data_IF_294456850927
#
_entry.id   IF_294456850927
#
_cell.length_a   1.000
_cell.length_b   1.000
_cell.length_c   1.000
_cell.angle_alpha   90.00
_cell.angle_beta   90.00
_cell.angle_gamma   90.00
#
_symmetry.space_group_name_H-M   'P 1'
#
loop_
_entity.id
_entity.type
_entity.pdbx_description
1 polymer ?
#
# COMPACT_ATOMS: atom_id res chain seq x y z
N UNK A 1 54.41 -12.22 -30.36
CA UNK A 1 55.64 -11.98 -29.11
C UNK A 1 54.67 -11.17 -27.90
N UNK A 2 53.77 -12.29 -26.89
CA UNK A 2 54.14 -12.70 -25.88
C UNK A 2 54.72 -11.55 -24.70
N UNK A 3 54.41 -11.32 -23.55
CA UNK A 3 53.78 -12.23 -22.66
C UNK A 3 52.97 -11.64 -21.62
N UNK A 4 52.04 -12.11 -20.48
CA UNK A 4 51.84 -12.85 -19.69
C UNK A 4 52.28 -12.88 -18.47
N UNK A 5 51.73 -12.70 -17.50
CA UNK A 5 52.02 -13.28 -16.15
C UNK A 5 50.94 -12.92 -15.45
N UNK A 6 49.74 -13.56 -14.49
CA UNK A 6 49.96 -14.54 -14.17
C UNK A 6 49.67 -14.79 -12.70
N UNK A 7 48.90 -15.36 -11.75
CA UNK A 7 48.39 -15.69 -10.35
C UNK A 7 47.40 -16.81 -10.00
N UNK A 8 47.75 -17.60 -10.12
CA UNK A 8 46.38 -18.70 -9.59
C UNK A 8 47.03 -18.96 -8.79
N UNK A 9 46.24 -20.08 -7.26
CA UNK A 9 46.56 -20.87 -6.70
C UNK A 9 47.67 -21.16 -5.12
N UNK A 10 46.84 -21.56 -4.06
CA UNK A 10 47.49 -22.98 -3.28
C UNK A 10 46.59 -22.85 -2.31
N UNK A 11 46.23 -24.77 -2.67
CA UNK A 11 45.42 -25.38 -0.98
C UNK A 11 46.56 -26.37 -0.30
N UNK A 12 45.58 -26.65 0.25
CA UNK A 12 46.32 -27.66 1.44
C UNK A 12 47.48 -27.88 2.21
N UNK A 13 47.57 -28.99 3.37
CA UNK A 13 47.36 -29.91 3.87
C UNK A 13 46.87 -30.17 5.35
N UNK A 14 46.48 -30.61 6.17
CA UNK A 14 46.08 -31.82 7.33
C UNK A 14 47.00 -31.78 8.06
N UNK A 15 47.02 -32.31 9.22
CA UNK A 15 47.16 -33.80 10.05
C UNK A 15 45.99 -33.33 11.24
N UNK A 16 46.45 -34.78 12.30
CA UNK A 16 45.25 -34.93 13.29
C UNK A 16 45.61 -36.28 14.14
N UNK A 17 45.30 -36.62 15.64
CA UNK A 17 45.59 -37.47 16.58
C UNK A 17 45.56 -36.53 17.77
N UNK A 18 44.87 -37.32 18.89
CA UNK A 18 44.05 -38.40 19.42
C UNK A 18 43.61 -38.55 20.89
N UNK A 19 42.83 -39.78 21.38
CA UNK A 19 42.57 -39.33 22.49
C UNK A 19 43.30 -39.84 23.78
N UNK A 20 42.36 -39.50 25.29
CA UNK A 20 42.32 -40.29 26.53
C UNK A 20 41.88 -40.28 27.64
N UNK A 21 41.37 -40.95 27.84
CA UNK A 21 40.70 -41.68 29.63
C UNK A 21 40.91 -41.96 30.82
N UNK A 22 40.53 -41.66 31.72
CA UNK A 22 41.07 -42.19 33.24
C UNK A 22 39.82 -41.95 34.22
N UNK A 23 39.18 -43.24 35.22
CA UNK A 23 39.40 -43.96 36.15
C UNK A 23 39.40 -43.64 37.21
N UNK A 24 38.14 -44.04 37.92
CA UNK A 24 38.07 -44.92 39.25
C UNK A 24 38.72 -43.80 40.50
N UNK A 25 37.98 -44.04 42.16
CA UNK A 25 37.70 -45.22 42.65
C UNK A 25 36.59 -45.41 43.76
N UNK A 26 36.62 -46.13 44.16
CA UNK A 26 35.36 -47.05 44.90
C UNK A 26 35.84 -47.09 46.80
N UNK A 27 34.88 -47.47 47.17
CA UNK A 27 35.33 -48.32 48.89
C UNK A 27 34.47 -49.07 49.30
N UNK A 28 33.96 -49.88 50.52
CA UNK A 28 33.77 -50.97 50.96
C UNK A 28 33.20 -50.87 52.38
N UNK A 29 31.86 -51.32 53.25
CA UNK A 29 32.14 -52.52 53.55
C UNK A 29 31.63 -52.42 55.46
N UNK A 30 31.05 -53.42 55.87
CA UNK A 30 30.52 -53.84 56.93
C UNK A 30 29.47 -53.27 57.82
N UNK A 31 28.43 -53.32 59.05
CA UNK A 31 28.19 -54.93 59.73
C UNK A 31 27.17 -54.70 60.81
N UNK A 32 26.36 -55.91 60.91
CA UNK A 32 26.32 -56.12 62.35
C UNK A 32 24.63 -55.55 62.77
N UNK A 33 23.74 -56.98 62.51
CA UNK A 33 22.32 -57.05 63.57
C UNK A 33 21.97 -56.06 64.93
N UNK A 34 20.55 -56.59 64.88
CA UNK A 34 19.51 -57.05 66.07
C UNK A 34 17.93 -57.04 66.12
N UNK A 35 17.77 -57.76 66.46
CA UNK A 35 16.42 -58.45 67.03
C UNK A 35 15.11 -57.32 67.07
N UNK A 36 13.85 -57.69 67.17
CA UNK A 36 12.74 -56.14 66.74
C UNK A 36 11.83 -56.19 67.99
N UNK A 37 11.04 -55.21 68.10
CA UNK A 37 9.41 -55.79 67.97
C UNK A 37 8.99 -54.13 67.36
N UNK A 38 7.57 -53.95 67.53
CA UNK A 38 6.28 -54.84 67.41
C UNK A 38 5.48 -53.64 66.08
N UNK A 39 4.75 -54.13 65.56
CA UNK A 39 3.77 -54.23 64.34
C UNK A 39 2.43 -53.24 64.99
N UNK A 40 2.52 -51.74 64.65
CA UNK A 40 1.57 -51.40 65.05
C UNK A 40 1.00 -49.84 64.69
N UNK A 41 2.29 -49.60 63.41
CA UNK A 41 2.06 -48.49 62.59
C UNK A 41 2.59 -48.06 61.03
N UNK A 42 2.26 -49.17 60.69
CA UNK A 42 2.69 -49.36 59.07
C UNK A 42 1.44 -49.08 57.83
N UNK A 43 0.92 -48.82 58.25
CA UNK A 43 -0.72 -48.37 57.21
C UNK A 43 -0.83 -46.74 57.25
N UNK A 44 -0.32 -46.24 57.78
CA UNK A 44 -0.40 -44.73 57.92
C UNK A 44 0.50 -44.25 57.20
N UNK A 45 1.53 -44.22 57.02
CA UNK A 45 3.00 -43.85 56.19
C UNK A 45 2.78 -44.73 54.59
N UNK A 46 2.19 -46.07 54.91
CA UNK A 46 1.40 -46.45 52.65
C UNK A 46 0.94 -45.56 52.48
N UNK A 47 -0.47 -44.59 53.01
CA UNK A 47 -1.26 -44.05 52.35
C UNK A 47 -0.12 -42.33 51.91
N UNK A 48 0.33 -41.96 53.42
CA UNK A 48 1.28 -40.60 52.90
C UNK A 48 2.28 -40.34 51.74
N UNK A 49 3.03 -42.24 51.47
CA UNK A 49 3.92 -42.51 50.69
C UNK A 49 2.82 -42.61 49.07
N UNK A 50 2.19 -42.87 49.32
CA UNK A 50 1.19 -43.29 48.11
C UNK A 50 0.57 -41.77 47.04
N UNK A 51 0.27 -41.22 48.49
CA UNK A 51 -0.38 -39.75 48.17
C UNK A 51 0.83 -38.85 47.56
N UNK A 52 2.16 -38.63 48.12
CA UNK A 52 3.06 -38.45 47.71
C UNK A 52 3.76 -38.91 46.44
N UNK A 53 3.81 -40.10 45.75
CA UNK A 53 4.20 -40.43 44.48
C UNK A 53 2.66 -39.79 43.55
N UNK A 54 1.74 -40.30 44.03
CA UNK A 54 0.87 -39.53 43.06
C UNK A 54 0.93 -38.00 43.01
N UNK A 55 1.25 -37.24 43.88
CA UNK A 55 1.55 -36.15 43.61
C UNK A 55 2.97 -35.45 42.81
N UNK A 56 3.95 -36.38 42.95
CA UNK A 56 5.09 -36.24 42.31
C UNK A 56 4.93 -36.91 41.04
N UNK A 57 4.03 -37.69 40.44
CA UNK A 57 3.46 -38.30 38.77
C UNK A 57 2.78 -37.43 38.33
N UNK A 58 1.37 -36.84 38.94
CA UNK A 58 0.69 -35.63 38.69
C UNK A 58 1.59 -33.96 38.78
N UNK A 59 2.56 -33.89 39.66
CA UNK A 59 3.78 -32.72 38.83
C UNK A 59 4.67 -33.00 38.07
N UNK A 60 5.03 -34.77 37.75
CA UNK A 60 5.94 -34.79 36.69
C UNK A 60 5.55 -34.79 35.08
N UNK A 61 3.97 -35.40 35.35
CA UNK A 61 3.00 -35.26 34.04
C UNK A 61 2.64 -33.92 33.84
N UNK A 62 2.56 -33.09 34.47
CA UNK A 62 2.20 -31.31 34.60
C UNK A 62 3.66 -30.67 33.95
N UNK A 63 4.70 -31.14 34.28
CA UNK A 63 5.96 -30.51 33.96
C UNK A 63 6.52 -30.93 32.80
N UNK A 64 6.22 -32.51 32.07
CA UNK A 64 6.45 -33.07 31.25
C UNK A 64 5.07 -32.59 29.95
N UNK A 65 4.09 -32.18 30.31
CA UNK A 65 3.43 -31.45 29.27
C UNK A 65 3.47 -29.79 29.26
N UNK A 66 4.17 -29.64 30.38
CA UNK A 66 5.17 -28.24 30.18
C UNK A 66 6.64 -28.58 29.20
N UNK A 67 6.60 -29.02 28.91
CA UNK A 67 8.08 -29.63 27.85
C UNK A 67 8.11 -29.67 27.13
N UNK A 68 6.66 -30.73 26.43
CA UNK A 68 6.39 -31.29 25.36
C UNK A 68 5.19 -30.57 24.85
N UNK A 69 5.66 -29.57 23.73
CA UNK A 69 4.63 -28.48 23.56
C UNK A 69 3.69 -29.01 22.93
N UNK A 70 2.23 -28.96 23.64
CA UNK A 70 1.15 -28.74 22.99
C UNK A 70 0.30 -27.68 23.11
N UNK A 71 0.79 -27.09 21.24
CA UNK A 71 0.15 -25.83 21.82
C UNK A 71 -1.77 -25.50 21.88
N UNK A 72 -2.21 -25.56 22.85
CA UNK A 72 -3.50 -25.52 23.21
C UNK A 72 -3.62 -23.65 23.92
N UNK A 73 -3.39 -22.70 23.28
CA UNK A 73 -3.51 -21.32 23.55
C UNK A 73 -3.27 -20.39 22.15
N UNK A 74 -4.76 -20.38 22.03
CA UNK A 74 -4.96 -19.44 20.83
C UNK A 74 -5.66 -18.21 21.90
N UNK A 75 -4.46 -17.13 21.66
CA UNK A 75 -4.53 -16.07 22.10
C UNK A 75 -6.09 -15.32 21.89
N UNK A 76 -6.87 -14.80 22.79
CA UNK A 76 -8.23 -14.43 22.73
C UNK A 76 -8.17 -13.52 21.48
N UNK A 77 -7.32 -13.16 21.07
CA UNK A 77 -7.00 -12.33 20.28
C UNK A 77 -7.28 -12.81 18.60
N UNK A 78 -6.55 -13.83 18.53
CA UNK A 78 -6.67 -14.92 17.49
C UNK A 78 -8.11 -15.81 17.14
N UNK A 79 -8.75 -15.84 18.07
CA UNK A 79 -9.97 -16.47 18.09
C UNK A 79 -11.60 -15.31 17.65
N UNK A 80 -10.91 -13.90 18.15
CA UNK A 80 -11.97 -13.09 17.60
C UNK A 80 -11.04 -12.37 16.33
N UNK A 81 -10.11 -12.68 16.19
CA UNK A 81 -10.06 -12.16 14.40
C UNK A 81 -10.73 -13.26 13.46
N UNK A 82 -10.66 -14.45 13.96
CA UNK A 82 -10.98 -15.65 13.04
C UNK A 82 -12.96 -15.75 13.21
N UNK A 83 -13.43 -15.02 14.58
CA UNK A 83 -14.69 -15.20 14.11
C UNK A 83 -14.87 -13.85 13.63
N UNK A 84 -13.91 -12.49 13.63
CA UNK A 84 -14.56 -11.76 12.86
C UNK A 84 -14.40 -11.96 10.89
N UNK A 85 -13.30 -13.19 10.78
CA UNK A 85 -13.32 -13.20 9.29
C UNK A 85 -14.20 -14.23 9.13
N UNK A 86 -15.09 -15.18 9.75
CA UNK A 86 -15.77 -15.97 9.73
C UNK A 86 -17.59 -15.04 9.36
N UNK A 87 -17.51 -14.34 10.10
CA UNK A 87 -18.54 -13.08 10.39
C UNK A 87 -19.06 -12.43 8.64
N UNK A 88 -17.86 -11.93 8.53
CA UNK A 88 -17.32 -11.19 7.55
C UNK A 88 -17.33 -12.08 6.48
N UNK A 89 -17.22 -13.18 6.18
CA UNK A 89 -17.35 -14.07 5.12
C UNK A 89 -18.86 -14.99 4.98
N UNK A 90 -19.40 -14.81 6.16
CA UNK A 90 -20.82 -14.87 6.39
C UNK A 90 -21.95 -13.66 5.90
N UNK A 91 -21.44 -12.34 5.98
CA UNK A 91 -22.11 -11.24 5.53
C UNK A 91 -21.39 -11.14 4.02
N UNK A 92 -20.36 -11.51 3.53
CA UNK A 92 -20.09 -11.46 2.41
C UNK A 92 -20.79 -12.62 1.19
N UNK A 93 -21.14 -13.74 1.93
CA UNK A 93 -22.17 -14.41 1.69
C UNK A 93 -23.57 -14.07 0.92
N UNK A 94 -23.67 -13.67 1.95
CA UNK A 94 -25.00 -13.39 2.22
C UNK A 94 -25.48 -11.98 1.21
N UNK A 95 -24.50 -10.92 1.13
CA UNK A 95 -24.59 -9.89 0.20
C UNK A 95 -24.59 -10.70 -1.26
N UNK A 96 -23.57 -11.72 -1.44
CA UNK A 96 -23.45 -12.56 -2.77
C UNK A 96 -24.84 -13.79 -3.05
N UNK A 97 -25.40 -13.96 -1.81
CA UNK A 97 -26.61 -14.50 -2.35
C UNK A 97 -27.57 -13.59 -2.60
N UNK A 98 -27.86 -12.37 -2.12
CA UNK A 98 -28.48 -11.49 -2.84
C UNK A 98 -28.35 -10.95 -4.02
N UNK A 99 -27.34 -11.16 -4.30
CA UNK A 99 -26.96 -11.03 -5.94
C UNK A 99 -28.52 -11.54 -6.93
N UNK A 100 -29.00 -10.04 -7.19
CA UNK A 100 -30.16 -10.10 -8.20
C UNK A 100 -30.47 -11.77 -9.16
N UNK A 101 -31.47 -12.33 -9.18
CA UNK A 101 -31.88 -12.97 -10.49
C UNK A 101 -31.85 -12.65 -11.64
N UNK A 102 -31.90 -11.26 -11.91
CA UNK A 102 -32.60 -10.26 -12.56
C UNK A 102 -31.01 -9.71 -13.62
N UNK A 103 -29.97 -10.42 -13.78
CA UNK A 103 -28.70 -9.85 -14.66
C UNK A 103 -28.46 -11.12 -16.27
N UNK A 104 -29.92 -11.91 -16.26
CA UNK A 104 -29.42 -13.21 -17.40
C UNK A 104 -30.47 -12.50 -18.32
N UNK A 105 -31.14 -11.21 -18.17
CA UNK A 105 -31.56 -10.29 -19.39
C UNK A 105 -30.94 -9.52 -20.11
N UNK A 106 -30.03 -8.94 -19.68
CA UNK A 106 -28.89 -7.89 -20.95
C UNK A 106 -28.80 -8.53 -21.88
N UNK A 107 -29.11 -7.73 -23.09
CA UNK A 107 -28.81 -8.18 -24.72
C UNK A 107 -27.18 -8.80 -24.49
N UNK A 108 -26.76 -9.14 -25.36
CA UNK A 108 -25.71 -9.28 -25.10
C UNK A 108 -24.17 -8.31 -25.46
N UNK A 109 -23.64 -7.98 -25.00
CA UNK A 109 -22.88 -6.72 -25.17
C UNK A 109 -22.83 -6.06 -26.70
N UNK A 110 -23.31 -5.07 -26.85
CA UNK A 110 -23.29 -4.18 -27.60
C UNK A 110 -22.07 -4.40 -28.42
N UNK A 111 -22.23 -4.90 -29.72
CA UNK A 111 -21.15 -5.06 -30.45
C UNK A 111 -20.98 -3.30 -30.92
N UNK A 112 -19.61 -3.17 -30.10
CA UNK A 112 -18.95 -1.85 -30.98
C UNK A 112 -18.89 -1.81 -32.03
N UNK A 113 -19.52 -1.28 -33.29
CA UNK A 113 -19.32 -1.43 -34.86
C UNK A 113 -17.55 -0.45 -34.58
N UNK A 114 -16.71 -1.52 -35.23
CA UNK A 114 -15.45 -1.63 -34.94
C UNK A 114 -15.18 -0.29 -36.02
N UNK A 115 -15.79 0.40 -36.77
CA UNK A 115 -16.35 1.76 -37.34
C UNK A 115 -16.47 2.42 -36.97
N UNK A 116 -17.27 3.13 -35.85
CA UNK A 116 -17.35 3.36 -34.94
C UNK A 116 -16.27 4.21 -33.70
N UNK A 117 -15.49 5.34 -33.82
CA UNK A 117 -14.94 6.04 -33.40
C UNK A 117 -14.62 6.68 -31.69
N UNK A 118 -15.11 5.37 -30.74
CA UNK A 118 -14.87 5.95 -29.49
C UNK A 118 -14.73 7.52 -29.15
N UNK A 119 -15.68 7.94 -28.23
CA UNK A 119 -15.63 8.99 -27.55
C UNK A 119 -15.58 9.24 -26.42
N UNK A 120 -15.33 9.76 -25.08
CA UNK A 120 -15.83 10.14 -23.70
C UNK A 120 -16.79 11.41 -23.40
N UNK A 121 -17.45 11.60 -24.52
CA UNK A 121 -18.45 12.31 -24.38
C UNK A 121 -18.18 13.54 -25.83
N UNK A 122 -19.88 14.29 -25.94
CA UNK A 122 -19.90 15.59 -26.81
C UNK A 122 -18.23 16.61 -26.78
N UNK A 123 -17.54 16.73 -27.73
CA UNK A 123 -16.53 17.98 -27.84
C UNK A 123 -17.04 19.20 -27.44
N UNK A 124 -16.19 19.83 -26.33
CA UNK A 124 -16.15 20.66 -25.56
C UNK A 124 -14.70 21.60 -25.84
N UNK A 125 -14.56 22.91 -26.75
CA UNK A 125 -13.63 23.50 -27.22
C UNK A 125 -13.60 25.41 -26.19
N UNK A 126 -14.50 25.51 -25.85
CA UNK A 126 -14.33 26.75 -24.98
C UNK A 126 -14.35 26.43 -23.34
N UNK A 127 -14.02 25.31 -22.61
CA UNK A 127 -14.14 25.44 -21.57
C UNK A 127 -13.62 26.64 -20.86
N UNK A 128 -12.33 26.69 -21.06
CA UNK A 128 -11.76 27.40 -19.99
C UNK A 128 -12.85 28.75 -19.66
N UNK A 129 -13.13 29.29 -21.33
CA UNK A 129 -14.38 30.50 -21.25
C UNK A 129 -15.38 30.00 -20.25
N UNK A 130 -16.16 28.93 -20.30
CA UNK A 130 -17.45 28.53 -19.51
C UNK A 130 -16.81 28.69 -18.15
N UNK A 131 -15.63 28.55 -17.71
CA UNK A 131 -15.30 28.13 -16.15
C UNK A 131 -14.68 29.12 -15.17
N UNK A 132 -14.20 29.65 -16.34
CA UNK A 132 -13.62 31.68 -16.42
C UNK A 132 -15.03 32.55 -15.98
N UNK A 133 -16.11 32.12 -16.87
CA UNK A 133 -17.09 32.92 -16.23
C UNK A 133 -18.08 32.34 -15.40
N UNK A 134 -18.10 31.14 -15.00
CA UNK A 134 -18.73 30.54 -13.93
C UNK A 134 -17.77 30.88 -12.76
N UNK A 135 -16.44 31.03 -12.41
CA UNK A 135 -15.96 31.13 -11.10
C UNK A 135 -16.45 32.62 -10.93
N UNK A 136 -16.66 33.62 -11.93
CA UNK A 136 -16.68 34.61 -12.12
C UNK A 136 -17.66 35.12 -11.54
N UNK A 137 -19.04 34.41 -11.57
CA UNK A 137 -20.31 34.03 -11.27
C UNK A 137 -20.78 33.69 -9.76
N UNK A 138 -19.92 32.91 -9.11
CA UNK A 138 -19.71 32.34 -8.35
C UNK A 138 -18.79 31.93 -7.16
N UNK A 139 -18.16 33.35 -6.69
CA UNK A 139 -17.67 33.81 -5.62
C UNK A 139 -17.21 33.11 -4.61
N UNK A 140 -18.50 32.38 -3.90
CA UNK A 140 -18.41 31.56 -2.99
C UNK A 140 -17.79 30.32 -2.90
N UNK A 141 -17.17 30.03 -4.33
CA UNK A 141 -16.98 28.49 -4.46
C UNK A 141 -15.20 28.91 -5.12
N UNK A 142 -14.40 29.54 -5.15
CA UNK A 142 -12.94 29.97 -5.71
C UNK A 142 -12.36 29.15 -5.88
N UNK A 143 -11.30 28.73 -6.99
CA UNK A 143 -10.31 28.06 -7.15
C UNK A 143 -9.37 27.35 -6.22
N UNK A 144 -8.96 28.69 -5.78
CA UNK A 144 -7.85 29.17 -4.60
C UNK A 144 -8.54 29.72 -3.47
N UNK A 145 -7.53 28.84 -2.68
CA UNK A 145 -8.36 29.18 -0.95
C UNK A 145 -6.91 29.40 -0.64
N UNK A 146 -6.91 30.90 0.47
CA UNK A 146 -5.53 31.29 1.35
C UNK A 146 -4.20 31.44 0.14
N UNK A 147 -4.43 31.36 -1.23
CA UNK A 147 -3.46 31.18 -2.29
C UNK A 147 -2.89 29.57 -2.61
N UNK A 148 -3.68 28.60 -2.00
CA UNK A 148 -3.36 27.58 -2.22
C UNK A 148 -4.61 27.07 -3.42
N UNK A 149 -4.22 26.55 -4.54
CA UNK A 149 -5.04 26.00 -5.35
C UNK A 149 -6.05 24.88 -4.55
N UNK A 150 -7.19 24.32 -5.07
CA UNK A 150 -8.52 23.73 -4.76
C UNK A 150 -7.97 22.44 -5.41
N UNK A 151 -7.71 21.39 -4.74
CA UNK A 151 -7.46 19.65 -5.08
C UNK A 151 -8.89 19.03 -4.51
N UNK A 152 -9.10 18.13 -5.62
CA UNK A 152 -10.12 16.98 -5.30
C UNK A 152 -9.48 15.90 -5.51
N UNK A 153 -9.30 15.05 -4.48
CA UNK A 153 -8.32 13.86 -4.63
C UNK A 153 -9.62 12.47 -5.30
N UNK A 154 -9.41 12.19 -6.26
CA UNK A 154 -10.25 11.01 -7.13
C UNK A 154 -9.46 9.71 -6.80
N UNK A 155 -10.10 8.53 -5.93
CA UNK A 155 -9.71 7.16 -5.97
C UNK A 155 -10.69 6.74 -6.46
N UNK A 156 -10.82 4.76 -6.46
CA UNK A 156 -11.92 4.23 -6.68
C UNK A 156 -11.65 2.92 -6.97
N UNK A 157 -12.36 1.85 -6.44
CA UNK A 157 -12.29 0.39 -6.39
C UNK A 157 -13.88 0.04 -7.80
N UNK A 158 -13.39 -1.28 -8.37
CA UNK A 158 -14.76 -2.11 -8.69
C UNK A 158 -15.66 -2.02 -7.95
N UNK A 159 -17.52 -2.04 -7.93
CA UNK A 159 -18.68 -2.00 -7.22
C UNK A 159 -18.84 -3.55 -6.56
N UNK A 160 -18.22 -4.41 -7.42
CA UNK A 160 -18.30 -5.49 -6.88
C UNK A 160 -17.48 -6.40 -5.57
N UNK A 161 -17.44 -7.17 -4.71
CA UNK A 161 -17.05 -7.56 -3.89
C UNK A 161 -15.47 -8.21 -4.64
N UNK A 162 -14.57 -7.96 -4.19
CA UNK A 162 -13.12 -8.25 -4.53
C UNK A 162 -13.51 -10.03 -4.54
N UNK A 163 -12.42 -10.42 -5.75
CA UNK A 163 -12.30 -11.88 -5.97
C UNK A 163 -11.55 -12.36 -4.64
N UNK A 164 -11.03 -12.01 -4.05
CA UNK A 164 -10.25 -12.28 -2.83
C UNK A 164 -10.72 -11.73 -1.49
N UNK A 165 -11.73 -11.68 -0.73
CA UNK A 165 -12.08 -11.18 0.04
C UNK A 165 -10.96 -10.65 1.40
N UNK A 166 -10.06 -10.86 1.19
CA UNK A 166 -9.30 -9.82 2.08
C UNK A 166 -8.77 -8.90 1.46
N UNK A 167 -8.96 -8.61 0.21
CA UNK A 167 -8.84 -7.38 -0.64
C UNK A 167 -9.77 -6.25 -0.55
N UNK A 168 -11.26 -6.50 -0.44
CA UNK A 168 -12.07 -5.44 0.51
C UNK A 168 -11.59 -5.07 1.77
N UNK A 169 -10.48 -5.56 2.67
CA UNK A 169 -10.27 -5.35 4.07
C UNK A 169 -9.14 -4.24 3.64
N UNK A 170 -8.20 -4.21 2.59
CA UNK A 170 -7.11 -3.48 2.24
C UNK A 170 -7.27 -2.22 1.70
N UNK A 171 -8.75 -2.29 0.65
CA UNK A 171 -9.14 -1.11 -0.08
C UNK A 171 -9.77 -0.04 1.18
N UNK A 172 -10.66 -0.95 2.10
CA UNK A 172 -10.92 -0.03 3.42
C UNK A 172 -9.52 0.62 3.87
N UNK A 173 -8.62 0.14 4.37
CA UNK A 173 -7.14 0.42 4.94
C UNK A 173 -6.74 1.90 4.03
N UNK A 174 -6.66 1.26 2.39
CA UNK A 174 -6.51 2.39 1.38
C UNK A 174 -7.03 3.60 1.86
N UNK A 175 -8.53 3.52 1.98
CA UNK A 175 -9.24 4.76 1.27
C UNK A 175 -9.20 5.26 3.31
N UNK A 176 -9.45 4.92 4.18
CA UNK A 176 -8.82 5.28 5.61
C UNK A 176 -7.72 6.36 5.22
N UNK A 177 -6.26 5.52 4.82
CA UNK A 177 -5.47 6.72 4.97
C UNK A 177 -5.48 7.48 3.88
N UNK A 178 -6.56 7.29 2.87
CA UNK A 178 -6.03 9.03 1.92
C UNK A 178 -7.55 9.85 2.68
N UNK A 179 -8.30 9.02 3.51
CA UNK A 179 -9.18 10.17 4.50
C UNK A 179 -8.29 10.85 5.07
N UNK A 180 -7.22 10.21 5.88
CA UNK A 180 -6.31 10.70 7.20
C UNK A 180 -5.71 12.01 6.35
N UNK A 181 -4.95 11.82 5.23
CA UNK A 181 -4.06 12.46 4.14
C UNK A 181 -5.14 13.36 4.41
N UNK A 182 -5.94 13.56 3.30
CA UNK A 182 -7.06 14.93 2.58
C UNK A 182 -7.66 15.52 4.18
N UNK A 183 -7.74 15.03 5.19
CA UNK A 183 -8.34 15.30 6.05
C UNK A 183 -7.24 16.45 6.88
N UNK A 184 -6.22 15.62 7.10
CA UNK A 184 -4.92 17.13 7.51
C UNK A 184 -4.53 18.15 6.46
N UNK A 185 -4.41 17.77 4.94
CA UNK A 185 -3.91 18.72 4.12
C UNK A 185 -5.08 19.54 3.78
N UNK A 186 -6.67 19.31 3.57
CA UNK A 186 -7.69 20.30 3.77
C UNK A 186 -8.12 20.08 2.33
N UNK A 187 -7.96 18.45 1.65
CA UNK A 187 -8.36 18.46 0.26
C UNK A 187 -9.66 17.53 0.14
N UNK A 188 -10.37 17.55 -0.94
CA UNK A 188 -11.69 17.07 -1.27
C UNK A 188 -11.48 15.56 -1.61
N UNK A 189 -12.13 14.28 -1.39
CA UNK A 189 -12.28 13.15 -1.52
C UNK A 189 -13.21 12.57 -2.28
N UNK A 190 -13.46 12.31 -3.50
CA UNK A 190 -14.34 11.47 -4.25
C UNK A 190 -13.99 9.68 -4.55
N UNK A 191 -14.81 8.72 -3.50
CA UNK A 191 -14.68 7.51 -4.25
C UNK A 191 -15.40 7.05 -5.10
N UNK A 192 -14.99 6.71 -6.17
CA UNK A 192 -15.76 6.25 -7.35
C UNK A 192 -15.95 4.43 -7.22
N UNK A 193 -17.37 4.23 -7.58
CA UNK A 193 -17.75 2.35 -7.35
C UNK A 193 -18.10 2.21 -8.36
N UNK A 194 -19.01 3.42 -9.25
CA UNK A 194 -19.68 3.10 -10.54
C UNK A 194 -18.65 2.47 -11.82
N UNK A 195 -18.79 1.99 -12.81
CA UNK A 195 -18.95 2.35 -13.79
C UNK A 195 -19.70 3.28 -14.90
N UNK A 196 -18.98 4.14 -15.10
CA UNK A 196 -19.58 5.30 -15.62
C UNK A 196 -20.14 5.13 -17.42
N UNK A 197 -19.13 4.13 -17.72
CA UNK A 197 -18.99 3.75 -19.34
C UNK A 197 -18.41 2.03 -18.92
N UNK A 198 -18.95 1.05 -20.28
CA UNK A 198 -19.37 -0.24 -20.33
C UNK A 198 -18.35 -0.60 -20.58
N UNK A 199 -17.49 0.20 -21.95
CA UNK A 199 -16.02 -0.23 -22.83
C UNK A 199 -15.21 0.66 -22.04
N UNK A 200 -14.92 1.59 -20.96
CA UNK A 200 -13.72 1.16 -20.26
C UNK A 200 -13.58 1.15 -18.93
N UNK A 201 -14.00 -0.28 -19.20
CA UNK A 201 -13.76 -0.93 -18.02
C UNK A 201 -11.98 -1.40 -17.73
N UNK A 202 -12.09 -1.29 -15.93
CA UNK A 202 -10.43 -1.81 -15.19
C UNK A 202 -9.97 -0.86 -15.54
N UNK A 203 -8.24 -0.61 -15.18
CA UNK A 203 -7.75 0.93 -15.07
C UNK A 203 -8.42 1.89 -16.47
N UNK A 204 -8.84 1.60 -17.20
CA UNK A 204 -9.07 3.16 -18.22
C UNK A 204 -10.85 3.99 -17.38
N UNK A 205 -10.94 3.07 -16.56
CA UNK A 205 -12.18 3.56 -15.75
C UNK A 205 -12.25 4.84 -15.14
N UNK A 206 -11.02 5.71 -15.34
CA UNK A 206 -10.54 6.81 -14.80
C UNK A 206 -10.74 7.84 -15.45
N UNK A 207 -10.36 7.73 -16.75
CA UNK A 207 -10.67 8.34 -17.83
C UNK A 207 -11.84 9.16 -17.82
N UNK A 208 -13.42 8.63 -17.99
CA UNK A 208 -14.61 9.31 -18.26
C UNK A 208 -14.84 9.75 -16.61
N UNK A 209 -14.44 8.89 -15.23
CA UNK A 209 -14.82 9.98 -14.15
C UNK A 209 -14.16 10.96 -14.01
N UNK A 210 -12.81 10.99 -14.26
CA UNK A 210 -11.50 12.50 -14.98
C UNK A 210 -12.23 13.48 -15.28
N UNK A 211 -13.03 13.34 -16.57
CA UNK A 211 -13.89 14.01 -17.76
C UNK A 211 -14.92 14.27 -16.91
N UNK A 212 -15.59 13.82 -16.36
CA UNK A 212 -17.24 14.34 -15.65
C UNK A 212 -16.41 15.07 -14.26
N UNK A 213 -16.09 14.79 -13.24
CA UNK A 213 -15.53 15.85 -12.61
C UNK A 213 -15.06 17.05 -12.86
N UNK A 214 -13.69 16.78 -13.83
CA UNK A 214 -14.09 18.23 -14.11
C UNK A 214 -14.73 18.94 -14.78
N UNK A 215 -16.40 18.60 -15.28
CA UNK A 215 -17.12 19.40 -15.92
C UNK A 215 -18.13 19.19 -14.78
N UNK A 216 -18.34 18.48 -13.94
CA UNK A 216 -18.79 19.06 -12.69
C UNK A 216 -19.18 19.97 -11.54
N UNK A 217 -17.20 20.18 -11.36
CA UNK A 217 -16.39 21.08 -10.43
C UNK A 217 -15.70 21.45 -10.86
N UNK A 218 -15.93 22.98 -11.58
CA UNK A 218 -15.90 23.87 -12.47
C UNK A 218 -14.82 24.87 -11.26
N UNK A 219 -15.03 25.05 -9.86
CA UNK A 219 -14.52 25.33 -8.87
C UNK A 219 -12.91 24.65 -8.24
N UNK A 220 -12.85 23.57 -9.02
CA UNK A 220 -11.81 22.30 -8.56
C UNK A 220 -10.04 22.96 -9.73
N UNK A 221 -9.44 23.24 -9.11
CA UNK A 221 -8.28 23.96 -9.98
C UNK A 221 -7.65 22.00 -10.62
N UNK A 222 -7.15 21.43 -9.61
CA UNK A 222 -6.70 19.90 -9.71
C UNK A 222 -7.63 19.11 -9.17
N UNK A 223 -7.68 18.03 -10.23
CA UNK A 223 -8.13 16.31 -10.00
C UNK A 223 -6.54 15.63 -9.97
N UNK A 224 -6.64 14.94 -8.85
CA UNK A 224 -5.42 14.46 -8.31
C UNK A 224 -6.18 12.92 -8.57
N UNK A 225 -5.72 11.78 -9.17
CA UNK A 225 -5.96 10.95 -9.68
C UNK A 225 -4.84 9.79 -8.76
N UNK A 226 -5.72 8.76 -7.99
CA UNK A 226 -4.97 8.12 -6.84
C UNK A 226 -5.16 6.55 -6.86
N UNK A 227 -4.50 5.88 -7.16
CA UNK A 227 -4.77 4.41 -7.41
C UNK A 227 -5.44 3.63 -5.78
N UNK A 228 -5.96 3.25 -5.86
CA UNK A 228 -6.53 1.97 -4.80
C UNK A 228 -5.24 1.29 -4.05
N UNK A 229 -4.31 0.92 -4.12
CA UNK A 229 -3.43 0.47 -3.92
C UNK A 229 -2.63 1.21 -3.70
N UNK A 230 -2.38 2.63 -4.03
CA UNK A 230 -1.22 3.43 -3.55
C UNK A 230 -1.76 4.09 -2.40
N UNK A 231 -0.86 4.00 -1.26
CA UNK A 231 -0.67 4.64 -0.11
C UNK A 231 0.17 5.75 0.32
N UNK A 232 -0.24 6.85 0.87
CA UNK A 232 0.53 8.05 1.31
C UNK A 232 1.19 7.32 3.01
N UNK A 233 2.80 7.45 2.43
CA UNK A 233 3.72 7.21 3.36
C UNK A 233 4.45 8.68 4.26
N UNK A 234 4.23 9.63 3.57
CA UNK A 234 4.54 10.55 4.45
C UNK A 234 3.02 11.91 4.36
N UNK A 235 2.81 11.80 5.76
CA UNK A 235 1.51 12.42 6.14
C UNK A 235 1.56 13.93 6.18
N UNK A 236 3.03 14.60 5.88
CA UNK A 236 3.35 15.74 6.36
C UNK A 236 3.69 16.28 5.44
N UNK A 237 4.43 15.64 4.20
CA UNK A 237 4.28 16.09 2.77
C UNK A 237 3.46 16.75 2.37
N UNK A 238 3.69 18.15 1.44
CA UNK A 238 2.76 19.01 0.87
C UNK A 238 2.99 18.76 -0.23
N UNK A 239 2.19 18.75 -1.18
CA UNK A 239 2.76 18.69 -3.06
C UNK A 239 3.22 20.20 -3.32
N UNK A 240 4.45 20.79 -4.14
CA UNK A 240 4.55 21.93 -4.10
C UNK A 240 3.67 22.95 -5.53
N UNK A 241 2.37 22.39 -5.34
CA UNK A 241 1.94 23.28 -6.61
C UNK A 241 1.71 24.50 -7.12
N UNK A 242 2.84 25.26 -6.60
CA UNK A 242 3.35 26.61 -6.94
C UNK A 242 4.37 26.04 -7.87
N UNK A 243 4.77 25.11 -8.13
CA UNK A 243 6.35 24.42 -9.12
C UNK A 243 5.37 24.21 -10.33
N UNK A 244 4.25 23.91 -10.56
CA UNK A 244 3.49 23.39 -12.06
C UNK A 244 2.84 24.41 -12.21
N UNK A 245 2.43 25.77 -12.04
CA UNK A 245 1.73 27.38 -12.29
C UNK A 245 2.06 26.47 -14.03
N UNK A 246 2.82 26.43 -15.16
CA UNK A 246 3.07 26.63 -16.28
C UNK A 246 2.48 24.93 -16.97
N UNK A 247 1.88 24.22 -16.16
CA UNK A 247 1.65 22.68 -16.55
C UNK A 247 0.21 22.85 -16.07
N UNK A 248 -0.06 21.34 -16.67
CA UNK A 248 -1.47 21.07 -16.59
C UNK A 248 -1.51 19.41 -16.27
N UNK A 249 -0.16 18.91 -16.58
CA UNK A 249 -0.28 17.18 -16.17
C UNK A 249 0.98 17.59 -15.46
N UNK A 250 1.17 16.89 -14.04
CA UNK A 250 2.14 16.44 -13.81
C UNK A 250 1.96 14.79 -13.56
N UNK A 251 2.80 14.10 -13.46
CA UNK A 251 2.69 13.10 -13.32
C UNK A 251 4.34 12.39 -12.86
N UNK A 252 4.66 11.55 -12.02
CA UNK A 252 5.93 10.87 -11.92
C UNK A 252 6.32 9.73 -12.88
N UNK A 253 7.62 10.21 -13.00
CA UNK A 253 8.27 9.31 -14.05
C UNK A 253 10.42 9.54 -14.02
N UNK A 254 10.63 9.01 -14.91
CA UNK A 254 12.01 9.20 -15.28
C UNK A 254 12.44 9.65 -16.27
N UNK A 255 12.82 11.15 -16.81
CA UNK A 255 13.15 11.36 -18.09
C UNK A 255 13.94 10.55 -19.43
N UNK A 256 15.41 9.94 -18.65
CA UNK A 256 15.94 9.17 -19.34
C UNK A 256 15.16 7.52 -19.62
N UNK A 257 14.27 7.24 -18.75
CA UNK A 257 13.41 5.81 -19.09
C UNK A 257 12.43 6.53 -20.59
N UNK A 258 11.85 7.85 -20.06
CA UNK A 258 11.02 8.22 -21.28
C UNK A 258 11.47 8.48 -22.54
N UNK A 259 12.47 9.29 -22.46
CA UNK A 259 13.05 9.59 -23.61
C UNK A 259 13.98 9.20 -24.48
N UNK A 260 14.85 8.40 -23.79
CA UNK A 260 16.20 7.70 -24.48
C UNK A 260 15.69 6.37 -24.68
N UNK A 261 15.35 5.23 -23.43
CA UNK A 261 14.71 4.37 -23.62
C UNK A 261 13.25 3.90 -24.05
N UNK A 262 12.62 4.90 -24.08
CA UNK A 262 11.09 4.78 -24.07
C UNK A 262 10.31 3.70 -24.04
N UNK A 263 10.81 3.29 -22.48
CA UNK A 263 10.08 2.17 -21.49
C UNK A 263 8.65 2.77 -21.03
N UNK A 264 8.02 1.42 -20.82
CA UNK A 264 6.78 1.53 -20.78
C UNK A 264 6.51 1.73 -19.16
N UNK A 265 7.11 1.84 -18.53
CA UNK A 265 7.31 1.99 -16.80
C UNK A 265 8.50 3.57 -16.52
N UNK A 266 8.43 4.20 -17.88
CA UNK A 266 8.45 5.87 -17.97
C UNK A 266 8.22 6.65 -16.63
N UNK A 267 6.77 6.51 -16.70
CA UNK A 267 5.62 7.51 -16.52
C UNK A 267 4.72 6.14 -14.96
N UNK A 268 4.10 6.74 -14.32
CA UNK A 268 3.20 5.77 -13.35
C UNK A 268 1.70 6.91 -13.59
N UNK A 269 1.22 6.10 -14.05
CA UNK A 269 -0.76 6.79 -14.13
C UNK A 269 -1.51 6.41 -12.93
N UNK A 270 -0.63 5.68 -11.84
CA UNK A 270 -1.36 5.41 -10.56
C UNK A 270 -1.53 6.63 -9.14
N UNK A 271 -0.61 7.86 -10.25
CA UNK A 271 -1.01 8.88 -9.17
C UNK A 271 -0.54 10.40 -10.17
N UNK A 272 -1.02 10.96 -10.25
CA UNK A 272 -1.19 12.03 -11.35
C UNK A 272 -2.04 13.59 -10.83
N UNK A 273 -1.79 14.34 -11.24
CA UNK A 273 -2.62 15.39 -11.35
C UNK A 273 -2.95 16.15 -12.55
N UNK A 274 -4.01 16.41 -12.74
CA UNK A 274 -4.98 17.36 -13.78
C UNK A 274 -5.31 18.62 -13.62
N UNK A 275 -4.75 19.45 -14.26
CA UNK A 275 -5.02 21.16 -14.13
C UNK A 275 -6.55 21.08 -14.91
N UNK A 276 -7.91 21.43 -14.30
CA UNK A 276 -9.36 21.33 -14.73
C UNK A 276 -9.57 23.20 -15.49
N UNK A 277 -8.69 22.18 -16.78
CA UNK A 277 -8.64 23.42 -18.10
C UNK A 277 -9.06 22.28 -19.40
N UNK A 278 -9.28 23.29 -20.57
CA UNK A 278 -9.31 23.06 -21.98
C UNK A 278 -8.51 22.14 -22.61
N UNK A 279 -7.46 22.21 -22.32
CA UNK A 279 -5.62 21.24 -22.67
C UNK A 279 -6.35 19.88 -21.95
N UNK A 280 -6.77 19.99 -21.06
CA UNK A 280 -6.72 18.67 -19.94
C UNK A 280 -7.64 17.61 -21.12
N UNK A 281 -9.19 18.58 -21.11
CA UNK A 281 -9.87 17.44 -21.80
C UNK A 281 -9.74 16.99 -23.06
N UNK A 282 -9.01 17.83 -23.35
CA UNK A 282 -8.11 17.54 -24.66
C UNK A 282 -7.63 16.08 -25.01
N UNK A 283 -6.28 16.03 -24.08
CA UNK A 283 -5.36 15.29 -23.58
C UNK A 283 -6.96 13.61 -23.45
N UNK A 284 -7.58 13.92 -22.43
CA UNK A 284 -8.76 13.08 -22.47
C UNK A 284 -8.60 12.42 -23.05
N UNK A 285 -9.50 12.62 -24.67
CA UNK A 285 -10.15 12.61 -26.21
C UNK A 285 -8.74 11.99 -26.34
N UNK A 286 -7.69 12.63 -26.95
CA UNK A 286 -6.47 11.57 -27.17
C UNK A 286 -5.66 10.25 -26.35
N UNK A 287 -6.38 10.54 -25.36
CA UNK A 287 -5.96 9.19 -24.66
C UNK A 287 -6.35 7.96 -24.70
N UNK A 288 -8.06 8.19 -24.68
CA UNK A 288 -8.90 7.01 -25.04
C UNK A 288 -9.37 6.07 -25.53
N UNK A 289 -9.03 6.79 -26.78
CA UNK A 289 -9.00 5.53 -28.06
C UNK A 289 -8.34 4.01 -28.08
N UNK A 290 -7.41 3.72 -26.90
CA UNK A 290 -6.91 2.63 -27.18
C UNK A 290 -7.40 1.69 -25.88
N UNK A 291 -8.30 2.77 -25.30
CA UNK A 291 -9.03 1.85 -23.86
C UNK A 291 -9.98 1.12 -23.90
N UNK A 292 -10.95 1.47 -25.70
CA UNK A 292 -12.05 0.56 -25.32
C UNK A 292 -11.83 -0.97 -25.18
N UNK A 293 -12.71 -1.38 -24.46
CA UNK A 293 -12.65 -3.54 -24.20
C UNK A 293 -12.72 -4.11 -25.74
N UNK A 294 -12.31 -5.15 -25.60
CA UNK A 294 -12.44 -6.32 -27.17
C UNK A 294 -11.40 -5.76 -27.88
N UNK A 295 -11.58 -6.18 -29.48
CA UNK A 295 -10.74 -5.98 -30.27
C UNK A 295 -9.65 -4.87 -30.03
N UNK A 296 -10.40 -3.19 -29.92
CA UNK A 296 -9.61 -2.60 -29.87
C UNK A 296 -8.65 -2.37 -29.05
N UNK A 297 -8.39 -2.79 -27.75
CA UNK A 297 -8.06 -2.60 -26.48
C UNK A 297 -6.72 -4.28 -26.84
N UNK A 298 -7.16 -5.10 -27.18
CA UNK A 298 -6.26 -5.99 -28.10
C UNK A 298 -5.20 -5.59 -28.69
N UNK A 299 -5.39 -4.54 -30.29
CA UNK A 299 -5.26 -4.64 -31.34
C UNK A 299 -3.77 -3.30 -30.89
N UNK A 300 -4.56 -2.34 -29.94
CA UNK A 300 -3.65 -1.28 -29.50
C UNK A 300 -2.54 -1.75 -28.41
N UNK A 301 -2.55 -2.63 -27.73
CA UNK A 301 -2.06 -3.97 -26.85
C UNK A 301 -0.68 -4.10 -28.23
N UNK A 302 -1.06 -4.85 -28.93
CA UNK A 302 0.05 -5.11 -29.79
C UNK A 302 0.71 -4.10 -30.49
N UNK A 303 0.55 -2.86 -30.85
CA UNK A 303 0.87 -1.71 -30.72
C UNK A 303 1.57 -1.00 -30.13
N UNK A 304 1.12 -0.99 -28.93
CA UNK A 304 2.44 -0.72 -27.24
C UNK A 304 3.24 -1.68 -27.44
N UNK A 305 3.04 -2.53 -27.21
CA UNK A 305 4.25 -3.91 -27.00
C UNK A 305 5.15 -3.83 -28.09
N UNK A 306 4.96 -3.07 -29.67
CA UNK A 306 5.99 -3.53 -30.19
C UNK A 306 6.89 -2.22 -30.24
N UNK A 307 6.35 -1.11 -29.49
CA UNK A 307 6.85 0.59 -29.76
C UNK A 307 7.24 0.90 -28.35
N UNK A 308 6.86 -0.19 -27.22
CA UNK A 308 7.73 0.41 -25.77
C UNK A 308 8.49 -0.69 -25.55
N UNK A 309 9.98 -0.16 -24.87
CA UNK A 309 10.72 -1.02 -24.38
C UNK A 309 10.49 -1.76 -23.03
N UNK A 310 10.61 -2.92 -23.16
CA UNK A 310 10.01 -4.21 -21.90
C UNK A 310 8.79 -4.04 -21.78
N UNK A 311 8.09 -3.72 -22.45
CA UNK A 311 6.61 -4.01 -22.21
C UNK A 311 6.29 -5.46 -22.38
N UNK A 312 5.49 -6.36 -21.90
CA UNK A 312 4.82 -7.55 -22.03
C UNK A 312 3.68 -7.29 -22.74
N UNK A 313 3.87 -8.66 -23.24
CA UNK A 313 2.40 -8.47 -24.28
C UNK A 313 1.23 -8.96 -23.68
N UNK A 314 0.48 -7.99 -23.22
CA UNK A 314 -1.02 -8.17 -22.85
C UNK A 314 -2.18 -6.97 -23.14
N UNK A 315 -2.82 -6.48 -23.31
CA UNK A 315 -4.04 -5.79 -24.09
C UNK A 315 -3.28 -4.14 -23.93
N UNK A 316 -4.20 -3.17 -24.09
CA UNK A 316 -3.43 -1.42 -23.81
C UNK A 316 -3.73 -1.52 -22.60
N UNK A 317 -3.04 -1.33 -21.76
CA UNK A 317 -3.15 -0.41 -20.18
C UNK A 317 -2.90 1.46 -20.67
N UNK A 318 -3.43 2.19 -19.50
CA UNK A 318 -3.61 3.78 -20.00
C UNK A 318 -2.07 4.22 -19.62
N UNK A 319 -1.39 3.76 -19.00
CA UNK A 319 0.27 3.88 -18.52
C UNK A 319 0.75 3.58 -19.76
N UNK A 320 0.76 2.62 -20.85
CA UNK A 320 1.48 2.45 -21.78
C UNK A 320 1.16 3.47 -22.82
N UNK A 321 -0.59 3.85 -23.08
CA UNK A 321 -0.98 4.80 -24.01
C UNK A 321 -0.66 5.52 -23.85
N UNK A 322 -0.68 6.59 -22.35
CA UNK A 322 -0.09 7.89 -22.13
C UNK A 322 1.40 7.82 -22.77
N UNK A 323 2.19 7.11 -22.47
CA UNK A 323 3.46 7.21 -22.77
C UNK A 323 3.65 7.74 -24.22
N UNK A 324 3.13 6.59 -25.21
CA UNK A 324 2.94 5.99 -26.71
C UNK A 324 2.14 7.27 -27.09
N UNK A 325 1.39 7.77 -26.17
CA UNK A 325 0.40 9.58 -26.97
C UNK A 325 1.62 10.53 -26.72
N UNK A 326 2.49 10.84 -25.52
CA UNK A 326 3.56 11.78 -25.18
C UNK A 326 4.55 11.63 -25.99
N UNK A 327 5.30 10.53 -26.41
CA UNK A 327 6.44 10.44 -27.38
C UNK A 327 6.02 10.54 -28.86
N UNK A 328 4.99 10.09 -29.12
CA UNK A 328 4.11 9.90 -30.36
C UNK A 328 4.04 11.30 -30.93
N UNK A 329 3.52 12.20 -30.27
CA UNK A 329 2.84 14.07 -30.39
C UNK A 329 3.49 14.59 -29.10
N UNK A 330 4.59 14.35 -29.32
CA UNK A 330 5.64 15.24 -28.12
C UNK A 330 4.90 17.16 -28.14
N UNK A 331 5.68 17.76 -29.49
CA UNK A 331 5.39 18.82 -29.75
C UNK A 331 4.09 19.01 -29.37
N UNK A 332 2.80 18.55 -29.63
CA UNK A 332 1.38 19.05 -29.59
C UNK A 332 1.08 18.66 -27.61
N UNK A 333 2.05 18.41 -26.92
CA UNK A 333 1.11 17.99 -25.53
C UNK A 333 2.76 17.93 -23.93
N UNK A 334 3.73 17.89 -24.66
CA UNK A 334 4.53 17.46 -23.69
C UNK A 334 5.29 18.96 -23.12
N UNK A 335 4.70 20.53 -23.74
CA UNK A 335 5.08 21.47 -23.15
C UNK A 335 4.29 22.24 -22.00
N UNK A 336 3.34 21.12 -21.39
CA UNK A 336 1.83 21.01 -20.35
C UNK A 336 2.24 20.08 -19.92
N UNK A 337 3.35 19.16 -19.61
CA UNK A 337 3.53 18.05 -18.92
C UNK A 337 4.98 18.04 -18.01
N UNK A 338 4.71 18.10 -16.65
CA UNK A 338 5.95 17.84 -15.72
C UNK A 338 6.00 16.43 -15.54
N UNK A 339 7.02 16.18 -15.69
CA UNK A 339 7.90 14.63 -15.26
C UNK A 339 8.56 15.01 -13.91
N UNK A 340 7.41 14.49 -12.81
CA UNK A 340 8.27 14.84 -11.45
C UNK A 340 9.10 13.50 -11.43
N UNK A 341 10.14 14.08 -10.50
CA UNK A 341 11.47 13.21 -10.18
C UNK A 341 12.15 13.58 -8.98
N UNK A 342 11.79 14.32 -8.44
CA UNK A 342 12.55 15.00 -6.62
C UNK A 342 11.84 14.31 -5.77
N UNK A 343 11.05 13.82 -5.62
CA UNK A 343 9.80 13.33 -4.40
C UNK A 343 9.01 12.04 -5.52
N UNK A 344 8.70 11.07 -4.40
CA UNK A 344 7.83 9.92 -4.78
C UNK A 344 5.93 10.15 -5.12
N UNK A 345 5.89 10.98 -6.12
CA UNK A 345 4.37 11.01 -6.80
C UNK A 345 3.64 9.67 -6.76
N UNK A 346 4.78 8.99 -7.15
CA UNK A 346 4.28 7.24 -7.31
C UNK A 346 5.99 6.90 -7.05
N UNK A 347 5.76 5.94 -5.38
CA UNK A 347 7.12 5.21 -5.32
C UNK A 347 6.65 3.82 -5.31
N UNK A 348 7.69 2.57 -5.66
CA UNK A 348 7.70 1.75 -6.79
C UNK A 348 7.98 0.77 -4.62
N UNK A 349 6.54 0.28 -4.60
CA UNK A 349 7.00 -0.44 -3.55
C UNK A 349 8.08 -1.33 -2.72
N UNK A 350 8.76 -2.53 -3.78
CA UNK A 350 9.62 -3.46 -3.48
C UNK A 350 11.07 -2.65 -3.38
N UNK A 351 11.63 -0.88 -3.50
CA UNK A 351 12.46 -0.39 -3.68
C UNK A 351 11.98 -0.11 -1.93
N UNK A 352 11.29 0.11 -1.42
CA UNK A 352 10.65 1.19 -0.09
C UNK A 352 10.60 0.11 1.38
N UNK A 353 9.45 -0.50 1.03
CA UNK A 353 8.97 -0.99 2.13
C UNK A 353 10.04 -2.04 3.17
N UNK A 354 11.01 -2.24 2.54
CA UNK A 354 12.25 -3.24 3.33
C UNK A 354 12.78 -1.89 3.95
N UNK A 355 12.99 -0.61 3.59
CA UNK A 355 13.94 0.53 4.30
C UNK A 355 12.68 1.41 5.42
N UNK A 356 11.72 0.87 5.33
CA UNK A 356 11.03 2.09 6.66
C UNK A 356 11.29 1.85 8.06
N UNK A 357 12.55 0.67 8.63
CA UNK A 357 12.90 1.07 9.57
C UNK A 357 13.98 1.39 9.91
N UNK A 358 14.63 1.90 8.79
CA UNK A 358 16.03 2.92 8.51
C UNK A 358 15.22 4.16 8.26
N UNK A 359 14.12 4.31 7.92
CA UNK A 359 14.09 5.57 7.60
C UNK A 359 13.00 6.27 9.02
N UNK A 360 12.08 5.47 9.68
CA UNK A 360 12.26 5.56 11.16
C UNK A 360 13.11 6.04 12.22
N UNK A 361 14.39 5.34 11.79
CA UNK A 361 15.85 5.55 12.68
C UNK A 361 16.05 6.98 12.20
N UNK A 362 16.58 7.30 10.97
CA UNK A 362 17.42 8.40 10.69
C UNK A 362 16.58 9.54 9.70
N UNK A 363 15.78 9.63 10.14
CA UNK A 363 14.75 10.38 9.40
C UNK A 363 13.14 10.97 9.97
N UNK A 364 12.73 11.66 8.80
CA UNK A 364 11.31 12.14 10.33
C UNK A 364 10.54 12.63 8.54
N UNK A 365 8.82 12.23 8.84
CA UNK A 365 8.19 13.04 7.46
C UNK A 365 8.35 14.14 6.95
N UNK A 366 8.09 14.35 6.01
CA UNK A 366 7.85 15.98 5.51
C UNK A 366 8.83 16.02 4.26
N UNK A 367 9.17 15.00 3.69
CA UNK A 367 10.47 15.29 2.52
C UNK A 367 10.09 14.34 1.42
N UNK A 368 9.23 13.41 1.88
CA UNK A 368 8.36 13.35 0.48
C UNK A 368 9.35 11.78 -0.37
N UNK A 369 10.50 11.88 -0.54
CA UNK A 369 11.70 11.44 -1.51
C UNK A 369 12.23 9.92 -0.32
N UNK A 370 13.47 9.64 -1.46
CA UNK A 370 14.25 8.00 -0.61
C UNK A 370 14.34 8.01 0.57
N UNK A 371 14.21 8.98 1.51
CA UNK A 371 14.13 9.37 2.69
C UNK A 371 13.57 9.27 3.69
N UNK A 372 12.01 9.60 2.91
CA UNK A 372 10.92 9.09 3.75
C UNK A 372 9.50 9.43 2.59
N UNK A 373 8.95 8.29 2.18
CA UNK A 373 8.42 8.65 0.34
C UNK A 373 7.16 8.98 0.61
N UNK A 374 6.45 10.12 -0.11
CA UNK A 374 5.72 10.41 -0.51
C UNK A 374 4.62 9.59 -0.65
N UNK A 375 4.35 8.73 -1.50
CA UNK A 375 3.69 7.84 -1.85
C UNK A 375 4.46 6.09 -2.33
N UNK A 376 3.72 5.37 -1.52
CA UNK A 376 4.23 3.93 -1.46
C UNK A 376 3.18 3.16 -2.56
N UNK A 377 3.30 2.54 -4.11
CA UNK A 377 2.28 2.38 -4.55
C UNK A 377 2.44 0.46 -4.99
N UNK A 378 1.50 0.09 -4.19
CA UNK A 378 2.01 -1.41 -4.57
C UNK A 378 1.37 -2.24 -6.18
N UNK A 379 2.13 -2.15 -7.38
CA UNK A 379 1.93 -2.30 -8.45
C UNK A 379 2.37 -3.54 -8.58
N UNK A 380 1.40 -4.15 -9.40
CA UNK A 380 1.26 -5.96 -9.44
C UNK A 380 1.08 -6.62 -8.82
N UNK A 381 0.28 -6.10 -6.92
CA UNK A 381 -0.03 -7.16 -6.10
C UNK A 381 -1.65 -7.43 -5.92
N UNK A 382 -1.94 -5.98 -6.82
CA UNK A 382 -3.44 -6.58 -7.38
C UNK A 382 -4.66 -7.35 -6.14
N UNK A 383 -4.45 -6.42 -5.11
CA UNK A 383 -5.54 -7.33 -3.74
C UNK A 383 -6.52 -7.96 -4.03
N UNK A 384 -7.77 -6.92 -4.89
CA UNK A 384 -8.95 -7.29 -5.34
C UNK A 384 -8.77 -8.32 -6.59
N UNK A 385 -8.02 -8.41 -7.01
CA UNK A 385 -7.97 -9.20 -8.31
C UNK A 385 -7.65 -11.07 -8.24
N UNK A 386 -8.19 -11.64 -9.02
CA UNK A 386 -7.34 -12.94 -9.09
C UNK A 386 -6.28 -13.30 -9.29
N UNK A 387 -5.15 -12.46 -10.04
CA UNK A 387 -3.92 -12.37 -10.59
C UNK A 387 -3.40 -11.57 -10.20
N UNK A 388 -2.04 -11.65 -9.58
CA UNK A 388 -0.62 -10.94 -9.03
C UNK A 388 0.25 -11.11 -9.95
N UNK A 389 1.08 -10.30 -9.92
CA UNK A 389 2.59 -10.72 -10.37
C UNK A 389 3.41 -10.93 -9.69
N UNK A 390 3.08 -10.96 -7.97
CA UNK A 390 3.81 -10.85 -7.13
C UNK A 390 3.32 -12.14 -5.72
N UNK A 391 4.13 -12.54 -4.93
CA UNK A 391 3.23 -13.26 -3.78
C UNK A 391 2.50 -12.16 -3.08
N UNK A 392 1.31 -12.91 -3.23
CA UNK A 392 0.00 -12.53 -2.08
C UNK A 392 0.50 -12.12 -0.92
N UNK A 393 1.01 -12.79 -0.18
CA UNK A 393 1.74 -13.38 0.93
C UNK A 393 2.40 -11.73 1.61
N UNK A 394 3.50 -11.77 0.51
CA UNK A 394 4.78 -10.52 0.31
C UNK A 394 4.02 -9.16 0.50
N UNK A 395 2.99 -9.01 -0.85
CA UNK A 395 1.94 -7.87 -0.99
C UNK A 395 1.29 -7.49 0.19
N UNK A 396 0.55 -8.46 0.68
CA UNK A 396 -0.57 -7.84 1.65
C UNK A 396 0.55 -7.46 3.20
N UNK A 397 1.59 -8.73 3.68
CA UNK A 397 2.77 -7.83 4.33
C UNK A 397 3.07 -6.59 4.04
N UNK A 398 3.30 -6.04 3.09
CA UNK A 398 4.17 -5.15 2.81
C UNK A 398 2.82 -4.09 2.71
N UNK A 399 1.70 -3.94 2.40
CA UNK A 399 0.66 -3.22 2.55
C UNK A 399 0.50 -2.65 3.92
N UNK A 400 0.29 -4.23 4.90
CA UNK A 400 0.06 -3.91 6.16
C UNK A 400 1.55 -2.72 7.13
N UNK A 401 2.40 -2.90 6.70
CA UNK A 401 3.39 -2.36 6.71
C UNK A 401 3.48 -0.59 6.66
N UNK A 402 3.15 -0.43 4.59
CA UNK A 402 3.17 0.93 4.92
C UNK A 402 1.97 1.53 5.15
N UNK A 403 1.14 0.83 5.63
CA UNK A 403 -0.41 1.10 5.78
C UNK A 403 -0.46 1.53 7.91
N UNK A 404 0.77 0.61 8.32
CA UNK A 404 1.28 1.12 10.04
C UNK A 404 2.38 2.76 9.87
N UNK A 405 3.12 2.10 8.90
CA UNK A 405 4.38 3.39 8.80
C UNK A 405 3.42 4.97 8.59
N UNK A 406 2.50 5.09 7.64
CA UNK A 406 1.65 6.13 7.84
C UNK A 406 1.31 6.44 8.72
N UNK A 407 0.19 5.72 9.28
CA UNK A 407 -1.06 5.48 10.26
C UNK A 407 -0.61 5.52 11.67
N UNK A 408 0.89 5.37 11.72
CA UNK A 408 1.69 5.94 12.78
C UNK A 408 1.99 7.56 13.01
N UNK A 409 2.18 8.07 11.79
CA UNK A 409 2.17 9.43 11.80
C UNK A 409 0.99 10.22 12.50
N UNK A 410 -0.17 9.21 11.90
CA UNK A 410 -1.61 9.96 12.38
C UNK A 410 -1.91 9.54 14.26
N UNK A 411 -1.58 8.29 14.74
CA UNK A 411 -1.83 7.81 15.88
C UNK A 411 -0.71 8.74 16.54
N UNK A 412 0.56 9.32 16.23
CA UNK A 412 1.03 10.36 17.07
C UNK A 412 0.91 11.70 17.77
N UNK A 413 -0.59 12.29 16.65
CA UNK A 413 -1.10 12.71 17.17
C UNK A 413 -2.29 12.88 18.32
N UNK A 414 -2.55 11.51 19.24
CA UNK A 414 -3.19 10.94 20.19
C UNK A 414 -2.57 10.25 20.57
N UNK A 415 -1.25 10.44 20.71
CA UNK A 415 -0.53 10.06 21.93
C UNK A 415 -0.20 7.99 21.98
N UNK A 416 -0.68 7.63 20.53
CA UNK A 416 -0.34 6.26 20.44
C UNK A 416 0.55 5.91 18.84
N UNK A 417 0.77 4.53 18.97
CA UNK A 417 2.14 3.98 17.45
C UNK A 417 1.62 2.43 17.79
N UNK A 418 1.67 2.05 16.82
CA UNK A 418 1.68 0.59 16.51
C UNK A 418 3.06 -0.41 17.25
N UNK A 419 2.75 -1.16 17.29
CA UNK A 419 3.71 -1.95 18.28
C UNK A 419 4.64 -2.07 17.31
N UNK A 420 4.57 -2.65 16.09
CA UNK A 420 5.28 -2.70 15.40
C UNK A 420 4.86 -2.45 13.73
N UNK A 421 5.37 -2.52 12.94
CA UNK A 421 4.82 -2.24 11.20
C UNK A 421 3.75 -3.40 10.76
N UNK A 422 4.25 -4.54 11.52
CA UNK A 422 3.26 -5.30 10.74
C UNK A 422 2.08 -5.78 12.22
N UNK A 423 2.05 -5.17 12.69
CA UNK A 423 1.38 -5.45 13.91
C UNK A 423 0.27 -4.18 14.13
N UNK A 424 -1.51 -4.78 14.10
CA UNK A 424 -2.38 -4.30 13.88
C UNK A 424 -2.62 -3.62 15.49
N UNK A 425 -2.11 -4.06 16.66
CA UNK A 425 -1.79 -3.92 17.63
C UNK A 425 -1.52 -2.10 18.31
N UNK A 426 -2.07 -1.44 19.01
CA UNK A 426 -1.23 -0.07 19.18
C UNK A 426 -0.81 -0.27 20.56
N UNK A 427 0.10 1.07 20.77
CA UNK A 427 0.52 0.78 22.20
C UNK A 427 0.59 2.94 22.44
N UNK A 428 0.48 2.58 23.79
CA UNK A 428 0.75 4.01 24.18
C UNK A 428 2.11 4.59 24.27
N UNK A 429 2.42 5.60 23.51
CA UNK A 429 3.55 6.35 23.60
C UNK A 429 3.83 7.07 24.19
N UNK A 430 3.21 8.11 25.11
CA UNK A 430 2.82 9.35 25.87
C UNK A 430 1.99 8.65 27.23
N UNK A 431 2.32 9.15 28.56
CA UNK A 431 1.10 9.19 29.44
C UNK A 431 0.32 10.15 29.76
N UNK A 432 -0.79 9.86 29.99
CA UNK A 432 -2.17 10.73 30.08
C UNK A 432 -1.59 11.75 30.51
N UNK A 433 -2.25 13.24 30.52
CA UNK A 433 -2.56 14.84 30.91
C UNK A 433 -3.17 15.19 31.41
N UNK A 434 -3.75 15.64 32.47
CA UNK A 434 -4.79 16.85 32.22
C UNK A 434 -4.51 17.87 31.86
N UNK A 435 -3.49 18.27 31.44
CA UNK A 435 -3.25 19.40 30.77
C UNK A 435 -3.40 19.00 29.25
N UNK A 436 -4.12 18.75 28.45
CA UNK A 436 -3.66 18.23 27.11
C UNK A 436 -3.32 18.77 26.13
N UNK A 437 -3.38 20.23 26.28
CA UNK A 437 -3.25 21.57 25.30
C UNK A 437 -1.84 22.23 25.72
N UNK A 438 -1.48 21.50 26.39
CA UNK A 438 0.18 22.15 26.95
C UNK A 438 1.05 22.10 26.14
N UNK A 439 0.92 20.86 24.96
CA UNK A 439 1.98 20.73 24.05
C UNK A 439 1.44 20.16 23.07
N UNK A 440 0.35 20.74 22.16
CA UNK A 440 -0.44 20.78 20.98
C UNK A 440 0.57 20.62 19.75
N UNK A 441 1.29 21.84 19.79
CA UNK A 441 2.06 22.99 18.54
C UNK A 441 3.08 21.53 18.19
N UNK A 442 3.78 20.91 19.63
CA UNK A 442 4.79 19.77 19.79
C UNK A 442 4.37 18.80 18.76
N UNK A 443 2.92 18.27 19.06
CA UNK A 443 2.68 16.75 18.55
C UNK A 443 1.68 16.89 17.34
N UNK A 444 1.12 18.40 16.80
CA UNK A 444 0.35 18.63 15.85
C UNK A 444 0.99 18.49 14.08
N UNK A 445 1.29 17.70 13.67
CA UNK A 445 1.84 17.34 12.54
C UNK A 445 0.87 18.59 11.40
N UNK A 446 -0.25 18.95 11.30
CA UNK A 446 -1.19 19.85 10.89
C UNK A 446 -0.75 21.70 11.03
N UNK A 447 0.24 21.68 12.00
CA UNK A 447 0.95 23.01 12.35
C UNK A 447 2.41 23.79 12.21
N UNK A 448 3.39 22.45 11.96
CA UNK A 448 4.62 21.88 11.65
C UNK A 448 4.85 23.55 11.06
N UNK A 449 4.59 24.94 11.15
CA UNK A 449 5.88 25.78 10.73
C UNK A 449 7.14 25.44 10.76
N UNK A 450 8.11 25.62 9.55
CA UNK A 450 9.53 24.27 9.66
C UNK A 450 9.89 25.52 10.70
N UNK A 451 10.89 24.98 11.89
CA UNK A 451 11.33 25.79 12.56
C UNK A 451 12.70 26.73 12.08
N UNK A 452 12.55 28.28 11.56
CA UNK A 452 13.60 28.71 11.24
C UNK A 452 14.17 28.31 12.53
N UNK A 453 15.53 28.00 12.34
CA UNK A 453 16.59 27.81 12.95
C UNK A 453 17.35 28.91 12.74
N UNK A 454 16.86 29.78 13.92
CA UNK A 454 17.54 31.35 14.33
C UNK A 454 19.08 30.90 14.88
N UNK A 455 19.97 31.19 13.47
CA UNK A 455 21.45 30.77 13.76
C UNK A 455 21.78 31.89 14.82
N UNK A 456 22.36 31.41 16.23
CA UNK A 456 22.48 32.14 17.21
C UNK A 456 24.21 32.76 16.46
N UNK A 457 24.11 33.88 16.32
CA UNK A 457 25.14 35.18 16.29
C UNK A 457 26.74 34.97 17.42
#
# INVERSE_FOLDING_TARGET
MAKEDGFRTQKRVSSASSAAAGVLPTTMASGAGRRPPPRGRQIQKTFNNVKMTILCGFVTILVLRGTIGVNFGTSDADVVNQNIIEETNRLLAEIRSDSDLSDSNEPPDSDLDLNMTYTLGPKITNWDQQRKLWLTQNPDFPSFVNGKAKVLLLTGSPPKPCDNPIGDHYLLKSVKNKIDYCRIHGIEIVYNMAHLDKELAGYWAKLPMIRRLMLSHPEIEWIWWMDSDALFTDMVFEIPLSRYENHNLVIHGYPDLLFDQKSWIALNTGSFLFRNCQWSLDLLDAWAPMGPKGPIREEAGKILTANLKGRPAFEADDQSALIYLLLSQKETWMEKVFVENQYYLHGFWEGLVDRYEEMIEKYHPGLGDERWPFITHFVGCKPCGSYADYAVERCLKSMERAFNFADNQVLKLYGFGHRGLLSPKIKRIRNETTFPLKFVNRFDIRRTTPLKIEARS
#
